data_IF_076959491814
#
_entry.id   IF_076959491814
#
_cell.length_a   1.000
_cell.length_b   1.000
_cell.length_c   1.000
_cell.angle_alpha   90.00
_cell.angle_beta   90.00
_cell.angle_gamma   90.00
#
_symmetry.space_group_name_H-M   'P 1'
#
loop_
_entity.id
_entity.type
_entity.pdbx_description
1 polymer ?
#
# COMPACT_ATOMS: atom_id res chain seq x y z
N UNK A 1 0.00 14.67 12.20
CA UNK A 1 -0.12 14.46 10.65
C UNK A 1 -1.63 14.24 9.88
N UNK A 2 -2.54 14.95 9.62
CA UNK A 2 -3.79 14.34 9.35
C UNK A 2 -3.85 14.72 7.63
N UNK A 3 -3.33 13.50 6.41
CA UNK A 3 -3.74 14.15 5.29
C UNK A 3 -4.47 14.10 4.60
N UNK A 4 -5.82 13.65 5.06
CA UNK A 4 -7.21 13.39 4.59
C UNK A 4 -7.87 14.88 4.46
N UNK A 5 -8.30 15.33 3.31
CA UNK A 5 -9.29 15.90 2.91
C UNK A 5 -10.58 15.36 3.01
N UNK A 6 -11.64 16.42 3.71
CA UNK A 6 -12.91 16.20 4.08
C UNK A 6 -13.84 15.56 2.84
N UNK A 7 -13.11 16.09 1.95
CA UNK A 7 -14.15 15.70 0.78
C UNK A 7 -13.74 14.22 0.06
N UNK A 8 -12.67 13.79 0.13
CA UNK A 8 -12.74 11.95 -0.49
C UNK A 8 -12.05 11.14 0.78
N UNK A 9 -12.48 10.56 1.75
CA UNK A 9 -11.97 9.58 2.91
C UNK A 9 -11.30 8.80 1.80
N UNK A 10 -9.84 8.05 2.12
CA UNK A 10 -9.68 7.12 1.97
C UNK A 10 -9.21 6.32 3.11
N UNK A 11 -9.50 4.93 3.49
CA UNK A 11 -8.80 3.85 4.68
C UNK A 11 -7.28 3.62 3.87
N UNK A 12 -6.46 3.31 4.73
CA UNK A 12 -4.93 2.81 4.33
C UNK A 12 -5.07 1.55 5.49
N UNK A 13 -4.91 0.58 5.06
CA UNK A 13 -4.31 -0.48 6.25
C UNK A 13 -2.88 -1.02 5.80
N UNK A 14 -2.47 -1.15 6.69
CA UNK A 14 -1.11 -1.24 7.12
C UNK A 14 -0.83 -2.71 7.54
N UNK A 15 0.16 -3.30 7.05
CA UNK A 15 0.78 -4.80 7.27
C UNK A 15 1.69 -4.76 7.72
N UNK A 16 2.51 -5.05 8.92
CA UNK A 16 3.76 -5.43 9.57
C UNK A 16 3.98 -6.54 9.31
N UNK A 17 4.84 -6.71 8.44
CA UNK A 17 5.21 -8.29 7.85
C UNK A 17 6.15 -9.05 9.07
N UNK A 18 6.64 -8.06 9.58
CA UNK A 18 7.75 -8.64 10.72
C UNK A 18 6.85 -9.40 11.59
N UNK A 19 5.40 -8.91 11.63
CA UNK A 19 4.83 -9.15 12.65
C UNK A 19 3.60 -9.96 12.46
N UNK A 20 3.30 -10.00 11.16
CA UNK A 20 1.66 -10.72 10.68
C UNK A 20 1.65 -12.18 10.69
N UNK A 21 1.98 -12.97 11.23
CA UNK A 21 2.56 -14.36 11.77
C UNK A 21 1.90 -15.34 10.67
N UNK A 22 2.38 -14.46 9.14
CA UNK A 22 2.11 -15.02 7.84
C UNK A 22 4.06 -14.94 7.18
N UNK A 23 4.22 -16.28 7.26
CA UNK A 23 5.94 -16.83 6.39
C UNK A 23 5.70 -16.32 5.21
N UNK A 24 4.78 -16.46 4.47
CA UNK A 24 4.82 -16.30 2.97
C UNK A 24 5.16 -14.82 2.72
N UNK A 25 4.18 -13.65 3.37
CA UNK A 25 4.23 -12.39 3.36
C UNK A 25 5.71 -12.26 3.58
N UNK A 26 6.29 -12.38 4.54
CA UNK A 26 7.96 -12.47 5.29
C UNK A 26 8.84 -12.94 3.79
N UNK A 27 8.55 -14.25 3.92
CA UNK A 27 9.50 -14.54 2.68
C UNK A 27 9.59 -14.00 0.89
N UNK A 28 8.05 -13.35 0.51
CA UNK A 28 7.81 -12.34 -0.63
C UNK A 28 8.11 -11.17 -0.64
N UNK A 29 8.26 -10.36 0.31
CA UNK A 29 8.38 -9.00 0.62
C UNK A 29 9.49 -8.41 1.80
N UNK A 30 9.91 -9.29 2.34
CA UNK A 30 11.07 -8.94 3.48
C UNK A 30 12.28 -7.93 3.21
N UNK A 31 12.32 -7.64 2.12
CA UNK A 31 13.59 -6.48 1.78
C UNK A 31 13.02 -5.97 0.27
N UNK A 32 11.78 -6.28 0.22
CA UNK A 32 10.77 -5.02 -0.93
C UNK A 32 10.24 -3.88 -0.04
N UNK A 33 9.74 -4.73 1.14
CA UNK A 33 8.95 -2.99 1.63
C UNK A 33 9.38 -1.69 1.83
N UNK A 34 8.73 -0.42 1.36
CA UNK A 34 7.38 -0.64 1.31
C UNK A 34 6.54 -0.84 0.11
N UNK A 35 5.48 -1.88 0.29
CA UNK A 35 4.85 -2.04 -1.17
C UNK A 35 3.13 -2.18 -0.85
N UNK A 36 2.67 -0.97 -2.16
CA UNK A 36 1.47 -0.05 -1.89
C UNK A 36 0.60 -1.32 -3.00
N UNK A 37 -0.68 -1.40 -2.38
CA UNK A 37 -1.35 -1.92 -2.99
C UNK A 37 -2.77 -1.68 -2.92
N UNK A 38 -3.47 -1.76 -4.50
CA UNK A 38 -5.15 -0.86 -4.07
C UNK A 38 -6.09 -1.57 -3.57
N UNK A 39 -5.82 -3.25 -3.34
CA UNK A 39 -6.19 -4.35 -3.25
C UNK A 39 -5.46 -5.48 -2.64
N UNK A 40 -5.24 -6.25 -2.28
CA UNK A 40 -4.37 -7.12 -1.87
C UNK A 40 -4.26 -8.58 -3.14
N UNK A 41 -5.49 -8.54 -3.42
CA UNK A 41 -6.03 -9.47 -4.86
C UNK A 41 -5.17 -8.90 -6.03
N UNK A 42 -5.05 -7.80 -5.88
CA UNK A 42 -4.36 -7.09 -7.24
C UNK A 42 -2.57 -6.73 -7.39
N UNK A 43 -2.21 -6.29 -8.48
CA UNK A 43 -0.70 -6.21 -8.58
C UNK A 43 -0.77 -5.13 -7.35
N UNK A 44 0.47 -4.92 -7.16
CA UNK A 44 1.91 -4.13 -6.76
C UNK A 44 1.46 -2.81 -7.51
N UNK A 45 1.05 -1.77 -6.52
CA UNK A 45 0.95 -0.15 -7.52
C UNK A 45 2.44 0.69 -7.81
N UNK A 46 3.46 -0.10 -6.29
CA UNK A 46 4.56 0.64 -6.29
C UNK A 46 5.50 -0.29 -5.32
N UNK A 47 6.57 0.01 -5.17
CA UNK A 47 7.43 -0.45 -4.09
C UNK A 47 8.69 0.36 -3.97
N UNK A 48 9.21 0.95 -2.61
CA UNK A 48 10.17 2.36 -2.32
C UNK A 48 9.85 3.39 -2.46
N UNK A 49 9.23 3.38 -3.90
CA UNK A 49 8.66 5.07 -4.15
C UNK A 49 7.42 4.97 -4.62
N UNK A 50 6.87 5.81 -4.17
CA UNK A 50 5.14 6.08 -4.50
C UNK A 50 4.89 6.34 -5.78
N UNK A 51 4.43 5.57 -6.13
CA UNK A 51 4.05 5.97 -7.61
C UNK A 51 2.79 7.31 -7.87
N UNK A 52 2.81 8.16 -7.27
CA UNK A 52 1.91 9.06 -7.74
C UNK A 52 0.01 9.58 -8.16
N UNK A 53 1.43 9.03 -9.57
CA UNK A 53 0.13 9.20 -10.86
C UNK A 53 -0.78 7.79 -11.03
N UNK A 54 -0.25 6.63 -10.47
CA UNK A 54 -1.10 5.88 -10.29
C UNK A 54 -2.06 5.84 -9.56
N UNK A 55 -1.63 6.08 -7.97
CA UNK A 55 -2.70 6.42 -6.65
C UNK A 55 -3.44 7.76 -7.37
N UNK A 56 -3.33 8.56 -8.54
CA UNK A 56 -4.32 9.11 -8.44
C UNK A 56 -5.32 8.96 -9.35
N UNK A 57 -4.71 8.11 -10.46
CA UNK A 57 -5.80 7.72 -11.53
C UNK A 57 -6.45 6.55 -10.97
N UNK A 58 -5.86 5.91 -10.02
CA UNK A 58 -7.00 4.86 -8.86
C UNK A 58 -7.74 5.35 -8.09
N UNK A 59 -7.71 6.60 -7.58
CA UNK A 59 -8.46 7.34 -6.82
C UNK A 59 -9.41 8.18 -7.91
N UNK A 60 -9.02 8.24 -8.74
CA UNK A 60 -9.95 9.29 -9.76
C UNK A 60 -10.29 10.61 -9.53
N UNK A 61 -8.69 11.15 -9.18
CA UNK A 61 -8.21 12.37 -8.74
C UNK A 61 -7.02 13.15 -9.46
#
# INVERSE_FOLDING_TARGET
>A
MRLQTPQQPISVDVIDIDHADDPALLAKYDELVPVLFADLSQPELCHYFLDEAKVRKLLKI
#
